data_IF_377539752518
#
_entry.id   IF_377539752518
#
_cell.length_a   1.000
_cell.length_b   1.000
_cell.length_c   1.000
_cell.angle_alpha   90.00
_cell.angle_beta   90.00
_cell.angle_gamma   90.00
#
_symmetry.space_group_name_H-M   'P 1'
#
loop_
_entity.id
_entity.type
_entity.pdbx_description
1 polymer ?
#
# COMPACT_ATOMS: atom_id res chain seq x y z
N UNK A 1 6.15 3.78 9.75
CA UNK A 1 7.03 2.46 10.29
C UNK A 1 5.91 1.49 10.77
N UNK A 2 6.30 0.49 10.19
CA UNK A 2 5.01 -0.25 10.07
C UNK A 2 4.16 -0.83 11.63
N UNK A 3 2.96 -0.38 12.34
CA UNK A 3 3.06 -0.85 13.37
C UNK A 3 2.59 -2.21 14.53
N UNK A 4 4.41 -2.59 14.55
CA UNK A 4 4.33 -3.70 15.45
C UNK A 4 3.27 -4.62 15.81
N UNK A 5 2.10 -3.98 16.30
CA UNK A 5 1.35 -4.70 17.31
C UNK A 5 0.13 -4.93 16.14
N UNK A 6 -0.26 -4.18 15.09
CA UNK A 6 -0.66 -4.65 13.82
C UNK A 6 -0.68 -5.31 12.81
N UNK A 7 1.18 -5.73 12.78
CA UNK A 7 1.45 -7.18 12.00
C UNK A 7 1.40 -8.32 13.05
N UNK A 8 1.73 -8.39 14.62
CA UNK A 8 2.05 -9.57 14.83
C UNK A 8 0.21 -9.97 14.56
N UNK A 9 -0.24 -8.68 14.54
CA UNK A 9 -1.82 -9.25 14.73
C UNK A 9 -2.32 -10.14 13.39
N UNK A 10 -2.07 -9.17 12.43
CA UNK A 10 -2.60 -10.05 10.81
C UNK A 10 -1.47 -11.39 10.81
N UNK A 11 -0.38 -11.52 11.33
CA UNK A 11 0.46 -13.02 11.50
C UNK A 11 0.11 -14.19 12.14
N UNK A 12 -0.75 -13.74 12.76
CA UNK A 12 -1.74 -14.25 14.06
C UNK A 12 -2.72 -14.92 13.01
N UNK A 13 -3.22 -14.28 12.48
CA UNK A 13 -4.90 -14.22 12.08
C UNK A 13 -4.54 -15.08 10.37
N UNK A 14 -3.42 -14.53 9.75
CA UNK A 14 -3.24 -15.40 8.79
C UNK A 14 -2.98 -17.12 8.97
N UNK A 15 -2.19 -17.28 10.23
CA UNK A 15 -1.49 -18.57 11.19
C UNK A 15 -3.26 -19.12 11.16
N UNK A 16 -3.82 -18.58 11.92
CA UNK A 16 -5.21 -18.86 12.34
C UNK A 16 -6.27 -19.41 11.53
N UNK A 17 -6.36 -19.01 10.30
CA UNK A 17 -6.83 -19.35 9.01
C UNK A 17 -6.15 -20.49 8.47
N UNK A 18 -4.64 -20.57 8.60
CA UNK A 18 -3.87 -21.67 7.57
C UNK A 18 -4.30 -23.05 8.79
N UNK A 19 -4.48 -23.36 10.09
CA UNK A 19 -4.65 -24.36 10.97
C UNK A 19 -6.16 -24.57 10.80
N UNK A 20 -7.08 -23.37 10.61
CA UNK A 20 -8.58 -23.93 10.40
C UNK A 20 -8.62 -24.61 9.18
N UNK A 21 -8.12 -23.82 7.62
CA UNK A 21 -8.25 -24.73 6.75
C UNK A 21 -7.74 -25.86 6.44
N UNK A 22 -6.46 -26.29 7.47
CA UNK A 22 -6.21 -27.48 7.23
C UNK A 22 -6.96 -28.46 8.33
N UNK A 23 -7.73 -28.05 9.07
CA UNK A 23 -8.30 -28.88 9.66
C UNK A 23 -9.58 -29.35 8.93
N UNK A 24 -10.35 -27.96 8.23
CA UNK A 24 -11.26 -28.36 7.20
C UNK A 24 -10.90 -29.27 6.53
N UNK A 25 -9.58 -29.35 5.73
CA UNK A 25 -9.59 -30.06 4.37
C UNK A 25 -8.58 -30.90 4.78
N UNK A 26 -8.59 -31.82 5.87
CA UNK A 26 -7.41 -32.79 6.48
C UNK A 26 -7.85 -34.04 5.77
N UNK A 27 -9.15 -34.40 5.18
CA UNK A 27 -8.94 -35.38 3.96
C UNK A 27 -8.48 -35.26 2.99
N UNK A 28 -8.06 -34.16 2.52
CA UNK A 28 -7.44 -34.05 1.09
C UNK A 28 -5.82 -33.48 1.33
N UNK A 29 -5.23 -33.81 2.53
CA UNK A 29 -3.96 -33.36 2.56
C UNK A 29 -3.83 -31.94 2.38
N UNK A 30 -4.92 -31.06 2.87
CA UNK A 30 -4.51 -29.85 2.72
C UNK A 30 -4.55 -29.39 1.17
N UNK A 31 -4.45 -29.97 0.45
CA UNK A 31 -4.55 -29.62 -1.47
C UNK A 31 -5.71 -28.85 -1.76
N UNK A 32 -6.31 -27.79 -2.33
CA UNK A 32 -7.12 -26.46 -2.19
C UNK A 32 -6.58 -25.80 -3.19
N UNK A 33 -7.13 -26.40 -4.74
CA UNK A 33 -6.84 -25.01 -5.63
C UNK A 33 -7.51 -23.82 -5.38
N UNK A 34 -8.40 -24.23 -5.16
CA UNK A 34 -8.99 -22.47 -4.67
C UNK A 34 -8.91 -22.38 -3.37
N UNK A 35 -8.27 -22.31 -2.17
CA UNK A 35 -7.65 -22.05 -1.05
C UNK A 35 -8.30 -20.25 -1.04
N UNK A 36 -7.92 -19.46 -1.99
CA UNK A 36 -8.51 -18.07 -1.81
C UNK A 36 -9.73 -17.62 -1.47
N UNK A 37 -10.85 -18.53 -1.82
CA UNK A 37 -11.79 -18.45 -1.46
C UNK A 37 -12.61 -18.84 -0.44
N UNK A 38 -11.96 -20.05 0.28
CA UNK A 38 -12.36 -20.43 1.54
C UNK A 38 -11.78 -19.32 2.52
N UNK A 39 -9.99 -19.14 2.12
CA UNK A 39 -9.44 -18.03 3.04
C UNK A 39 -10.21 -16.48 3.33
N UNK A 40 -10.62 -15.75 2.08
CA UNK A 40 -12.00 -15.02 1.70
C UNK A 40 -12.86 -15.14 3.24
N UNK A 41 -13.30 -16.30 2.73
CA UNK A 41 -14.73 -16.54 3.85
C UNK A 41 -14.46 -16.60 5.55
N UNK A 42 -13.40 -16.66 5.23
CA UNK A 42 -13.33 -17.00 7.07
C UNK A 42 -12.25 -15.09 7.26
N UNK A 43 -11.37 -14.69 6.47
CA UNK A 43 -10.36 -13.56 6.53
C UNK A 43 -11.27 -12.47 6.82
N UNK A 44 -12.60 -12.31 5.91
CA UNK A 44 -12.88 -10.88 5.40
C UNK A 44 -13.31 -9.85 6.62
N UNK A 45 -14.17 -10.65 7.32
CA UNK A 45 -14.63 -9.75 8.45
C UNK A 45 -13.18 -9.28 9.34
N UNK A 46 -12.94 -10.72 9.53
CA UNK A 46 -11.66 -9.86 10.72
C UNK A 46 -9.93 -9.24 9.99
N UNK A 47 -9.98 -9.23 8.77
CA UNK A 47 -9.23 -8.20 7.81
C UNK A 47 -9.84 -7.05 8.03
N UNK A 48 -11.17 -7.39 7.67
CA UNK A 48 -11.69 -5.24 7.63
C UNK A 48 -11.65 -5.02 8.73
N UNK A 49 -11.88 -5.40 10.03
CA UNK A 49 -12.21 -4.81 11.15
C UNK A 49 -10.46 -4.65 11.54
N UNK A 50 -9.33 -5.55 11.19
CA UNK A 50 -8.20 -5.24 11.75
C UNK A 50 -7.53 -4.07 10.87
N UNK A 51 -8.01 -3.78 9.71
CA UNK A 51 -7.37 -2.92 8.79
C UNK A 51 -8.12 -1.59 8.72
N UNK A 52 -9.21 -1.46 9.53
CA UNK A 52 -10.19 -0.13 9.49
C UNK A 52 -10.96 -0.23 7.86
N UNK A 53 -10.86 -1.03 7.06
CA UNK A 53 -11.26 -0.69 5.56
C UNK A 53 -12.60 -2.24 5.18
N UNK A 54 -12.91 -1.76 3.85
CA UNK A 54 -13.90 -2.95 3.71
C UNK A 54 -13.05 -3.43 2.40
N UNK A 55 -13.63 -4.73 2.27
CA UNK A 55 -13.59 -5.95 0.91
C UNK A 55 -14.66 -6.31 0.26
N UNK A 56 -14.43 -5.99 -1.02
CA UNK A 56 -15.55 -7.15 -1.45
C UNK A 56 -14.97 -8.37 -1.19
N UNK A 57 -15.88 -9.39 -1.57
CA UNK A 57 -15.62 -11.12 -1.67
C UNK A 57 -13.98 -11.01 -3.21
N UNK A 58 -14.31 -10.73 -4.05
CA UNK A 58 -13.79 -10.96 -5.20
C UNK A 58 -12.58 -9.60 -5.16
N UNK A 59 -12.57 -8.60 -4.33
CA UNK A 59 -10.79 -8.34 -4.01
C UNK A 59 -10.42 -8.96 -2.55
N UNK A 60 -10.94 -9.58 -2.18
CA UNK A 60 -10.06 -10.12 -0.93
C UNK A 60 -9.39 -11.72 -1.51
N UNK A 61 -10.11 -12.14 -2.48
CA UNK A 61 -10.09 -13.36 -3.13
C UNK A 61 -8.26 -12.94 -3.91
N UNK A 62 -8.19 -11.55 -5.07
CA UNK A 62 -7.64 -11.07 -5.24
C UNK A 62 -6.36 -10.83 -4.58
N UNK A 63 -6.33 -9.71 -3.49
CA UNK A 63 -5.71 -9.67 -2.53
C UNK A 63 -4.39 -10.92 -2.09
N UNK A 64 -5.35 -11.87 -1.90
CA UNK A 64 -4.94 -13.38 -0.87
C UNK A 64 -3.82 -13.74 -2.34
N UNK A 65 -3.88 -14.24 -3.44
CA UNK A 65 -3.50 -14.20 -4.58
C UNK A 65 -2.55 -13.65 -4.99
N UNK A 66 -2.59 -12.45 -5.29
CA UNK A 66 -1.55 -11.43 -5.41
C UNK A 66 -0.23 -11.44 -4.48
N UNK A 67 -1.10 -11.68 -3.14
CA UNK A 67 0.44 -11.84 -1.73
C UNK A 67 0.93 -12.94 -2.14
N UNK A 68 0.66 -14.11 -2.77
CA UNK A 68 0.67 -15.66 -2.93
C UNK A 68 1.96 -15.77 -3.98
N UNK A 69 1.23 -14.57 -5.19
CA UNK A 69 2.84 -14.75 -6.09
C UNK A 69 3.40 -13.69 -6.36
N UNK A 70 3.46 -13.19 -5.68
CA UNK A 70 4.35 -12.00 -5.12
C UNK A 70 5.93 -12.85 -4.25
N UNK A 71 5.06 -13.36 -2.95
CA UNK A 71 5.92 -14.19 -2.16
C UNK A 71 6.35 -15.35 -2.67
N UNK A 72 6.12 -16.13 -3.45
CA UNK A 72 6.73 -16.83 -4.15
C UNK A 72 7.49 -16.58 -5.56
N UNK A 73 7.66 -15.36 -5.60
CA UNK A 73 8.48 -14.65 -6.79
C UNK A 73 9.26 -14.09 -6.48
N UNK A 74 9.37 -13.40 -5.40
CA UNK A 74 10.04 -12.24 -4.51
C UNK A 74 11.27 -12.99 -3.22
N UNK A 75 10.40 -13.94 -2.91
CA UNK A 75 10.73 -14.07 -1.04
C UNK A 75 10.27 -15.26 -0.85
N UNK A 76 10.09 -16.73 -1.97
CA UNK A 76 9.80 -17.84 -1.45
C UNK A 76 10.64 -18.58 -0.39
N UNK A 77 11.49 -18.25 0.29
CA UNK A 77 12.35 -18.56 1.55
C UNK A 77 11.71 -17.95 3.21
N UNK A 78 10.83 -17.05 3.01
CA UNK A 78 11.10 -16.27 4.35
C UNK A 78 9.13 -16.87 4.65
N UNK A 79 8.70 -16.39 6.11
CA UNK A 79 7.85 -16.86 6.88
C UNK A 79 6.63 -16.17 5.88
N UNK A 80 5.49 -17.14 4.94
CA UNK A 80 4.38 -16.40 4.11
C UNK A 80 3.91 -15.84 4.56
N UNK A 81 3.21 -15.86 6.62
CA UNK A 81 2.46 -15.33 7.11
C UNK A 81 3.08 -13.89 7.46
N UNK A 82 4.09 -13.83 7.50
CA UNK A 82 4.87 -12.59 7.61
C UNK A 82 5.00 -11.41 7.00
N UNK A 83 4.87 -12.40 5.43
CA UNK A 83 4.88 -11.87 4.36
C UNK A 83 3.79 -11.30 3.76
N UNK A 84 2.89 -11.88 4.05
CA UNK A 84 1.31 -11.46 3.69
C UNK A 84 1.00 -10.75 4.52
N UNK A 85 1.26 -10.51 5.52
CA UNK A 85 1.00 -9.50 6.51
C UNK A 85 1.83 -7.64 6.77
N UNK A 86 3.08 -7.95 5.76
CA UNK A 86 3.39 -6.83 5.58
C UNK A 86 2.62 -6.40 4.53
N UNK A 87 2.25 -7.27 3.38
CA UNK A 87 2.43 -6.69 2.23
C UNK A 87 0.53 -5.88 2.31
N UNK A 88 -0.72 -6.86 2.91
CA UNK A 88 -1.77 -6.48 3.85
C UNK A 88 -1.40 -4.67 4.34
N UNK A 89 -0.75 -4.86 5.63
CA UNK A 89 0.08 -3.67 5.37
C UNK A 89 -0.05 -2.44 5.07
N UNK A 90 1.06 -2.35 3.87
CA UNK A 90 1.54 -1.75 2.92
C UNK A 90 0.28 -1.28 2.06
N UNK A 91 -0.30 -2.29 1.65
CA UNK A 91 -1.42 -1.79 0.74
C UNK A 91 -2.82 -1.24 1.45
N UNK A 92 -3.27 -1.56 2.89
CA UNK A 92 -4.42 -1.59 2.66
C UNK A 92 -5.00 -1.05 4.31
N UNK A 93 -3.41 -0.91 4.56
CA UNK A 93 -3.86 -0.57 6.29
C UNK A 93 -4.10 1.20 6.10
N UNK A 94 -4.40 2.00 7.30
CA UNK A 94 -5.04 3.14 7.11
C UNK A 94 -3.23 3.74 7.02
N UNK A 95 -3.07 4.71 6.16
CA UNK A 95 -1.64 5.58 6.09
C UNK A 95 -1.57 6.25 7.48
N UNK A 96 -0.21 5.90 8.12
CA UNK A 96 -0.06 7.08 9.12
C UNK A 96 0.07 8.51 8.73
N UNK A 97 -0.45 9.12 9.27
CA UNK A 97 -0.14 11.07 9.52
C UNK A 97 0.80 11.17 8.66
N UNK A 98 1.08 11.33 7.46
CA UNK A 98 2.40 11.87 6.87
C UNK A 98 3.32 12.34 7.65
N UNK A 99 4.61 11.22 7.65
CA UNK A 99 5.85 11.74 8.13
C UNK A 99 6.22 12.72 7.17
N UNK A 100 7.29 13.70 8.32
CA UNK A 100 7.33 14.80 8.19
C UNK A 100 8.74 14.89 7.66
N UNK A 101 8.75 14.07 6.26
CA UNK A 101 9.13 14.04 5.02
C UNK A 101 8.92 15.90 4.43
N UNK A 102 9.73 16.51 4.10
CA UNK A 102 9.36 17.58 3.96
C UNK A 102 9.46 17.91 2.10
N UNK A 103 8.15 17.41 1.38
CA UNK A 103 7.78 17.32 -0.16
C UNK A 103 8.02 18.75 -0.21
N UNK A 104 8.47 19.24 -1.51
CA UNK A 104 8.21 19.78 -2.03
C UNK A 104 7.42 19.93 -3.53
N UNK A 105 6.40 20.47 -4.04
CA UNK A 105 6.30 20.38 -5.36
C UNK A 105 6.77 22.22 -6.20
N UNK A 106 7.49 21.57 -6.92
CA UNK A 106 7.88 22.51 -8.19
C UNK A 106 6.43 22.61 -9.32
N UNK A 107 6.50 23.39 -9.53
CA UNK A 107 5.69 24.34 -9.78
C UNK A 107 5.62 25.09 -10.86
N UNK A 108 4.85 25.58 -11.91
CA UNK A 108 5.10 27.15 -12.65
C UNK A 108 3.16 27.97 -13.00
N UNK A 109 3.98 29.24 -12.57
CA UNK A 109 2.10 29.79 -12.64
C UNK A 109 1.54 29.59 -14.16
N UNK A 110 0.00 29.86 -13.48
CA UNK A 110 -0.60 29.30 -14.99
C UNK A 110 -0.83 27.88 -15.10
N UNK A 111 -0.58 27.24 -14.84
CA UNK A 111 0.28 25.76 -15.12
C UNK A 111 -1.57 25.15 -15.11
N UNK A 112 -2.36 24.58 -15.84
CA UNK A 112 -3.57 23.56 -15.68
C UNK A 112 -3.19 22.30 -15.10
N UNK A 113 -2.06 21.48 -15.24
CA UNK A 113 -1.70 20.22 -14.62
C UNK A 113 -1.03 20.39 -12.97
N UNK A 114 -0.65 22.19 -12.35
CA UNK A 114 -0.14 22.20 -11.41
C UNK A 114 -1.45 22.86 -10.39
N UNK A 115 -2.49 23.22 -10.80
CA UNK A 115 -3.40 23.62 -10.55
C UNK A 115 -5.04 22.27 -10.01
N UNK A 116 -4.51 20.58 -10.85
CA UNK A 116 -4.70 20.23 -10.38
C UNK A 116 -4.48 19.54 -9.08
N UNK A 117 -2.94 19.55 -8.98
CA UNK A 117 -2.16 19.00 -7.95
C UNK A 117 -2.53 19.57 -6.46
N UNK A 118 -2.43 21.22 -6.57
CA UNK A 118 -2.67 22.28 -5.67
C UNK A 118 -3.99 21.48 -4.86
N UNK A 119 -5.11 21.74 -5.65
CA UNK A 119 -6.10 21.10 -4.99
C UNK A 119 -6.38 19.80 -4.34
N UNK A 120 -5.59 19.01 -4.48
CA UNK A 120 -5.33 17.88 -4.52
C UNK A 120 -4.96 18.06 -2.49
N UNK A 121 -3.35 18.61 -2.90
CA UNK A 121 -2.93 19.15 -1.42
C UNK A 121 -3.85 19.82 -0.55
N UNK A 122 -4.61 20.85 -1.40
CA UNK A 122 -5.28 21.45 0.18
C UNK A 122 -6.45 20.35 0.66
N UNK A 123 -6.99 19.69 -0.14
CA UNK A 123 -8.15 19.04 0.00
C UNK A 123 -7.62 17.71 1.43
N UNK A 124 -6.11 17.63 0.69
CA UNK A 124 -5.84 16.64 1.85
C UNK A 124 -5.25 17.10 3.55
N UNK A 125 -5.33 18.67 3.49
CA UNK A 125 -4.38 19.28 3.99
C UNK A 125 -2.96 19.32 4.07
N UNK A 126 -2.29 19.12 3.31
CA UNK A 126 -0.84 18.56 3.60
C UNK A 126 -0.19 19.90 2.99
N UNK A 127 0.51 20.16 4.33
CA UNK A 127 1.70 21.19 4.43
C UNK A 127 3.28 21.04 3.24
N UNK A 128 2.75 21.42 1.66
CA UNK A 128 4.25 21.26 0.97
C UNK A 128 4.85 22.44 0.65
N UNK A 129 5.99 22.55 0.54
CA UNK A 129 6.76 23.73 0.01
C UNK A 129 6.77 24.04 -1.76
N UNK A 130 6.19 24.67 -1.81
CA UNK A 130 5.77 25.50 -3.26
C UNK A 130 7.26 25.97 -4.22
N UNK A 131 7.48 25.64 -4.72
CA UNK A 131 8.96 26.26 -5.83
C UNK A 131 8.46 26.21 -6.92
N UNK A 132 7.97 27.56 -7.63
CA UNK A 132 7.87 27.85 -8.79
C UNK A 132 9.16 28.24 -9.61
N UNK A 133 9.25 27.26 -10.68
CA UNK A 133 10.38 27.23 -11.61
C UNK A 133 10.63 28.36 -12.71
N UNK A 134 9.46 29.55 -12.68
CA UNK A 134 9.66 30.36 -13.84
C UNK A 134 9.82 31.66 -12.37
N UNK A 135 9.61 31.60 -11.24
CA UNK A 135 10.33 32.60 -10.09
C UNK A 135 11.90 33.13 -9.71
N UNK A 136 12.12 31.06 -9.55
CA UNK A 136 13.18 31.00 -9.48
C UNK A 136 14.27 29.50 -9.92
N UNK A 137 15.05 30.71 -10.58
CA UNK A 137 15.79 29.66 -11.52
C UNK A 137 17.14 28.74 -10.85
N UNK A 138 16.96 28.73 -9.66
CA UNK A 138 17.48 27.50 -9.06
C UNK A 138 16.76 26.66 -8.82
N UNK A 139 15.65 26.57 -8.29
CA UNK A 139 14.53 25.56 -8.48
C UNK A 139 14.19 24.74 -9.98
N UNK A 140 14.38 25.59 -11.10
CA UNK A 140 14.53 25.17 -12.11
C UNK A 140 16.03 24.00 -12.62
N UNK A 141 17.06 25.03 -11.95
CA UNK A 141 18.58 23.62 -12.18
C UNK A 141 18.33 22.77 -11.51
N UNK A 142 18.11 22.71 -10.29
CA UNK A 142 17.74 21.49 -9.36
C UNK A 142 16.35 20.43 -10.06
N UNK A 143 15.64 21.04 -10.73
CA UNK A 143 14.26 20.46 -11.73
C UNK A 143 15.24 19.36 -12.55
N UNK A 144 16.16 20.01 -13.32
CA UNK A 144 16.72 19.76 -14.41
C UNK A 144 17.73 18.40 -14.36
N UNK A 145 18.53 19.05 -13.50
CA UNK A 145 19.37 18.14 -12.80
C UNK A 145 18.93 16.57 -12.13
N UNK A 146 17.81 16.65 -11.27
CA UNK A 146 17.03 15.51 -10.62
C UNK A 146 15.91 14.42 -12.04
N UNK A 147 15.64 15.48 -12.78
CA UNK A 147 14.64 14.84 -13.59
C UNK A 147 14.95 14.79 -15.06
N UNK A 148 16.22 15.89 -15.96
CA UNK A 148 16.66 15.84 -17.28
C UNK A 148 15.82 16.41 -17.66
N UNK A 149 15.03 17.26 -17.33
CA UNK A 149 13.65 17.90 -18.01
C UNK A 149 13.16 18.90 -16.95
N UNK A 150 12.18 20.37 -17.57
CA UNK A 150 11.74 21.61 -16.13
C UNK A 150 10.11 20.86 -16.89
N UNK A 151 10.03 19.39 -16.90
CA UNK A 151 8.35 19.68 -16.56
C UNK A 151 7.77 19.46 -15.22
N UNK A 152 6.64 20.24 -15.14
CA UNK A 152 6.16 20.35 -14.35
C UNK A 152 4.47 19.94 -14.23
N UNK A 153 3.60 19.77 -13.28
CA UNK A 153 4.24 19.62 -11.86
C UNK A 153 4.95 18.30 -11.31
N UNK A 154 5.79 18.58 -10.90
CA UNK A 154 6.60 17.41 -9.98
C UNK A 154 6.70 17.53 -8.39
N UNK A 155 6.84 16.90 -7.67
CA UNK A 155 6.44 16.29 -6.23
C UNK A 155 7.88 15.14 -5.82
N UNK A 156 8.67 15.90 -5.02
CA UNK A 156 9.58 15.58 -4.43
C UNK A 156 10.08 15.92 -3.35
#
# INVERSE_FOLDING_TARGET
MTDPHLHQQLVHLFRKAARAHHAAFAATDGKDPEWPLWYTDYLLEPLERALDTTFTRSHLIYCLMNADFDHQALEPGTDWADFYAAEFIEHYAPSETPATDKLALYTMAGCPFCRSVDATIARLGLDIEMRDVRQDWDFREQLIEARGRATVPVLW
#
